data_IF_221826416904
#
_entry.id   IF_221826416904
#
_cell.length_a   1.000
_cell.length_b   1.000
_cell.length_c   1.000
_cell.angle_alpha   90.00
_cell.angle_beta   90.00
_cell.angle_gamma   90.00
#
_symmetry.space_group_name_H-M   'P 1'
#
loop_
_entity.id
_entity.type
_entity.pdbx_description
1 polymer ?
#
# COMPACT_ATOMS: atom_id res chain seq x y z
N UNK A 1 17.65 -21.25 15.36
CA UNK A 1 16.90 -21.03 16.44
C UNK A 1 16.97 -19.18 16.42
N UNK A 2 18.65 -18.99 17.17
CA UNK A 2 18.05 -17.48 18.09
C UNK A 2 18.32 -17.09 16.58
N UNK A 3 18.77 -17.38 15.48
CA UNK A 3 19.56 -16.10 14.28
C UNK A 3 17.41 -15.98 13.51
N UNK A 4 17.33 -16.70 13.62
CA UNK A 4 15.11 -16.60 13.28
C UNK A 4 14.46 -16.01 14.59
N UNK A 5 14.54 -15.94 15.92
CA UNK A 5 14.16 -15.48 17.29
C UNK A 5 14.60 -14.12 17.03
N UNK A 6 15.74 -13.41 16.09
CA UNK A 6 16.35 -12.21 16.65
C UNK A 6 15.48 -11.78 15.11
N UNK A 7 15.57 -12.26 13.93
CA UNK A 7 15.21 -11.70 12.62
C UNK A 7 13.73 -11.65 12.98
N UNK A 8 12.70 -12.65 13.61
CA UNK A 8 11.18 -12.07 13.57
C UNK A 8 11.06 -10.84 14.89
N UNK A 9 11.80 -10.64 15.98
CA UNK A 9 11.63 -9.58 16.66
C UNK A 9 12.14 -8.47 16.08
N UNK A 10 13.53 -8.14 15.19
CA UNK A 10 13.54 -7.15 14.60
C UNK A 10 12.15 -6.62 13.72
N UNK A 11 11.62 -7.45 13.13
CA UNK A 11 10.69 -7.51 11.78
C UNK A 11 9.47 -6.66 12.77
N UNK A 12 9.78 -7.54 13.34
CA UNK A 12 8.02 -6.92 14.39
C UNK A 12 8.59 -5.64 15.05
N UNK A 13 9.75 -5.13 15.60
CA UNK A 13 10.39 -3.98 15.89
C UNK A 13 10.37 -3.00 14.90
N UNK A 14 10.35 -3.66 13.79
CA UNK A 14 10.62 -2.41 12.47
C UNK A 14 8.93 -2.53 11.98
N UNK A 15 7.92 -3.31 12.14
CA UNK A 15 6.58 -2.67 12.21
C UNK A 15 5.64 -1.71 13.14
N UNK A 16 6.12 -2.25 14.65
CA UNK A 16 6.49 -1.40 15.46
C UNK A 16 6.11 0.37 15.17
N UNK A 17 7.56 0.55 15.17
CA UNK A 17 8.20 1.74 14.17
C UNK A 17 7.65 2.21 13.18
N UNK A 18 7.10 1.45 12.31
CA UNK A 18 6.08 1.94 11.01
C UNK A 18 5.30 2.39 11.59
N UNK A 19 4.27 1.29 12.51
CA UNK A 19 2.80 1.32 12.93
C UNK A 19 2.65 3.03 13.46
N UNK A 20 3.31 3.05 14.49
CA UNK A 20 3.35 4.61 15.02
C UNK A 20 4.01 5.86 14.50
N UNK A 21 4.82 5.57 13.59
CA UNK A 21 4.87 7.02 12.09
C UNK A 21 3.97 7.19 11.47
N UNK A 22 3.21 6.04 11.13
CA UNK A 22 2.05 6.22 10.14
C UNK A 22 1.10 7.01 11.13
N UNK A 23 0.73 5.98 12.30
CA UNK A 23 -0.53 6.84 13.39
C UNK A 23 0.15 8.49 13.45
N UNK A 24 1.46 8.54 13.97
CA UNK A 24 1.67 10.16 13.94
C UNK A 24 1.26 11.10 12.81
N UNK A 25 1.69 10.48 11.32
CA UNK A 25 1.73 11.44 10.61
C UNK A 25 -0.07 11.28 9.83
N UNK A 26 -0.91 10.64 10.54
CA UNK A 26 -2.14 10.79 10.40
C UNK A 26 -3.08 11.22 11.60
N UNK A 27 -2.16 11.23 12.85
CA UNK A 27 -2.92 12.06 13.74
C UNK A 27 -2.11 13.48 13.41
N UNK A 28 -1.52 14.26 13.10
CA UNK A 28 -1.06 15.31 12.90
C UNK A 28 -1.82 15.98 11.83
N UNK A 29 -2.87 15.10 10.77
CA UNK A 29 -3.32 15.57 9.43
C UNK A 29 -2.35 15.75 8.39
N UNK A 30 -1.54 15.01 8.22
CA UNK A 30 -0.32 15.39 7.33
C UNK A 30 -0.25 14.23 6.74
N UNK A 31 -0.99 13.79 6.60
CA UNK A 31 -1.32 12.60 5.75
C UNK A 31 -1.70 12.82 4.33
N UNK A 32 -1.66 12.98 3.09
CA UNK A 32 -2.06 13.15 2.30
C UNK A 32 -2.75 12.09 1.56
N UNK A 33 -4.16 11.83 0.67
CA UNK A 33 -4.90 11.54 0.19
C UNK A 33 -3.71 11.19 -1.25
N UNK A 34 -3.31 10.73 -1.82
CA UNK A 34 -2.38 9.68 -3.28
C UNK A 34 -3.68 9.39 -4.27
N UNK A 35 -4.55 10.45 -5.10
CA UNK A 35 -5.51 9.64 -5.72
C UNK A 35 -4.78 9.54 -7.26
N UNK A 36 -4.69 8.48 -7.52
CA UNK A 36 -4.40 7.69 -8.54
C UNK A 36 -5.13 6.52 -9.60
N UNK A 37 -5.48 6.38 -10.55
CA UNK A 37 -5.90 5.65 -11.37
C UNK A 37 -5.50 3.99 -11.57
N UNK A 38 -6.05 3.56 -10.95
CA UNK A 38 -5.71 1.77 -10.84
C UNK A 38 -6.68 1.11 -11.06
N UNK A 39 -6.70 -0.77 -11.00
CA UNK A 39 -7.63 -1.26 -11.11
C UNK A 39 -8.05 -1.96 -9.52
N UNK A 40 -9.08 -1.86 -8.45
CA UNK A 40 -9.48 -2.40 -7.99
C UNK A 40 -9.17 -3.96 -7.59
N UNK A 41 -9.89 -4.86 -8.93
CA UNK A 41 -9.95 -5.67 -8.76
C UNK A 41 -8.31 -6.74 -9.11
N UNK A 42 -7.65 -5.87 -9.44
CA UNK A 42 -5.87 -6.37 -9.57
C UNK A 42 -5.03 -5.70 -7.74
N UNK A 43 -5.70 -5.32 -7.41
CA UNK A 43 -4.91 -4.78 -5.51
C UNK A 43 -5.54 -5.99 -5.07
N UNK A 44 -6.50 -6.84 -5.22
CA UNK A 44 -7.38 -7.68 -4.35
C UNK A 44 -6.72 -9.02 -4.45
N UNK A 45 -6.74 -8.87 -6.29
CA UNK A 45 -6.00 -10.42 -6.08
C UNK A 45 -4.24 -10.03 -5.86
N UNK A 46 -3.89 -9.15 -5.66
CA UNK A 46 -2.32 -9.06 -5.15
C UNK A 46 -2.13 -9.24 -3.66
N UNK A 47 -3.45 -8.93 -3.07
CA UNK A 47 -3.68 -9.32 -1.42
C UNK A 47 -4.03 -10.40 -1.30
N UNK A 48 -5.07 -11.33 -1.57
CA UNK A 48 -5.33 -12.52 -2.01
C UNK A 48 -3.51 -13.46 -1.69
N UNK A 49 -3.24 -13.68 -3.12
CA UNK A 49 -2.04 -13.89 -2.95
C UNK A 49 -0.98 -13.91 -2.33
N UNK A 50 -0.84 -12.55 -1.30
CA UNK A 50 -0.02 -12.97 -0.44
C UNK A 50 -0.46 -12.66 0.91
N UNK A 51 -1.71 -13.26 1.17
CA UNK A 51 -2.57 -13.80 2.64
C UNK A 51 -2.74 -15.39 2.33
N UNK A 52 -2.66 -15.84 0.68
CA UNK A 52 -3.06 -17.57 0.72
C UNK A 52 -1.49 -18.36 1.62
N UNK A 53 -0.77 -18.10 1.70
CA UNK A 53 0.40 -18.90 2.01
C UNK A 53 0.04 -18.60 3.52
N UNK A 54 -0.03 -17.56 4.11
CA UNK A 54 0.09 -17.21 5.83
C UNK A 54 -1.03 -17.99 6.15
N UNK A 55 -2.67 -18.14 5.61
CA UNK A 55 -3.73 -18.67 6.21
C UNK A 55 -3.43 -19.98 5.59
N UNK A 56 -3.14 -20.73 4.75
CA UNK A 56 -2.94 -22.14 4.05
C UNK A 56 -2.17 -23.11 5.46
N UNK A 57 -0.56 -21.94 5.68
CA UNK A 57 0.03 -22.28 7.01
C UNK A 57 -0.42 -22.91 8.08
N UNK A 58 -1.49 -21.78 8.82
CA UNK A 58 -2.20 -22.14 9.72
C UNK A 58 -3.26 -23.55 9.77
N UNK A 59 -3.69 -23.46 8.13
CA UNK A 59 -4.86 -24.71 8.40
C UNK A 59 -5.94 -23.92 7.79
N UNK A 60 -6.47 -22.62 7.89
CA UNK A 60 -7.44 -21.67 7.74
C UNK A 60 -7.63 -22.03 5.74
N UNK A 61 -8.83 -21.80 5.78
CA UNK A 61 -9.63 -21.73 4.44
C UNK A 61 -9.60 -19.96 3.99
N UNK A 62 -9.19 -19.31 3.11
CA UNK A 62 -8.64 -18.06 2.61
C UNK A 62 -9.97 -17.93 1.08
N UNK A 63 -11.19 -17.46 1.21
CA UNK A 63 -12.01 -17.20 0.35
C UNK A 63 -12.06 -15.66 -0.08
N UNK A 64 -11.53 -15.42 -1.66
CA UNK A 64 -11.78 -13.80 -1.73
C UNK A 64 -12.85 -13.87 -3.30
N UNK A 65 -13.65 -13.16 -3.06
CA UNK A 65 -14.90 -12.87 -3.99
C UNK A 65 -14.93 -11.21 -4.21
N UNK A 66 -14.75 -11.21 -5.45
CA UNK A 66 -14.61 -9.58 -6.16
C UNK A 66 -15.57 -9.51 -7.04
N UNK A 67 -16.13 -8.19 -7.28
CA UNK A 67 -17.10 -8.15 -7.81
C UNK A 67 -16.82 -7.73 -9.13
N UNK A 68 -17.37 -8.20 -10.65
CA UNK A 68 -16.94 -8.15 -11.78
C UNK A 68 -16.52 -6.67 -12.46
N UNK A 69 -18.26 -5.54 -11.61
CA UNK A 69 -17.84 -4.33 -11.65
C UNK A 69 -16.52 -3.84 -11.61
N UNK A 70 -15.71 -4.02 -10.28
CA UNK A 70 -14.59 -3.51 -9.45
C UNK A 70 -12.99 -3.87 -11.02
N UNK A 71 -13.59 -4.97 -11.72
CA UNK A 71 -12.37 -5.00 -13.07
C UNK A 71 -12.64 -3.31 -14.16
N UNK A 72 -11.83 -2.45 -13.26
CA UNK A 72 -12.09 -1.51 -14.37
C UNK A 72 -10.90 -0.57 -13.77
N UNK A 73 -10.93 1.00 -14.13
CA UNK A 73 -10.44 2.18 -13.84
C UNK A 73 -10.81 2.71 -13.19
N UNK A 74 -10.40 2.81 -12.03
CA UNK A 74 -10.87 3.69 -10.80
C UNK A 74 -9.95 4.53 -10.25
N UNK A 75 -10.51 5.71 -9.52
CA UNK A 75 -9.75 6.95 -8.64
C UNK A 75 -9.77 6.60 -7.47
N UNK A 76 -8.24 6.62 -7.04
CA UNK A 76 -8.48 6.30 -5.22
C UNK A 76 -7.07 6.66 -4.53
N UNK A 77 -6.90 6.02 -3.53
CA UNK A 77 -5.31 5.86 -3.54
C UNK A 77 -5.46 4.04 -2.80
N UNK A 78 -5.02 3.32 -3.53
CA UNK A 78 -4.42 2.10 -3.22
C UNK A 78 -3.53 1.42 -2.46
N UNK A 79 -2.60 2.68 -2.33
CA UNK A 79 -1.75 2.05 -0.90
C UNK A 79 -2.70 2.38 0.55
N UNK A 80 -3.44 3.50 0.45
CA UNK A 80 -4.47 3.04 2.03
C UNK A 80 -5.13 2.01 2.03
N UNK A 81 -5.82 1.95 0.66
CA UNK A 81 -6.77 0.74 0.47
C UNK A 81 -5.87 -0.99 1.25
N UNK A 82 -5.12 -0.63 0.07
CA UNK A 82 -3.97 -2.44 0.57
C UNK A 82 -3.86 -1.72 2.10
N UNK A 83 -3.16 -1.41 2.64
CA UNK A 83 -3.24 -0.93 4.02
C UNK A 83 -4.11 -1.47 5.24
N UNK A 84 -5.72 -0.49 4.54
CA UNK A 84 -6.56 -1.03 5.44
C UNK A 84 -7.08 -2.45 5.60
N UNK A 85 -6.91 -2.53 4.34
CA UNK A 85 -7.44 -4.36 3.83
C UNK A 85 -6.57 -5.20 4.31
N UNK A 86 -4.88 -5.12 4.39
CA UNK A 86 -4.06 -6.01 5.26
C UNK A 86 -4.04 -5.81 6.85
N UNK A 87 -4.30 -4.62 7.14
CA UNK A 87 -4.64 -4.33 8.77
C UNK A 87 -5.62 -4.94 9.57
N UNK A 88 -7.33 -5.38 7.99
CA UNK A 88 -8.45 -6.40 8.61
C UNK A 88 -7.86 -7.93 8.44
N UNK A 89 -7.06 -7.96 7.34
CA UNK A 89 -6.75 -9.53 6.99
C UNK A 89 -5.95 -10.24 8.22
N UNK A 90 -4.97 -9.15 8.36
CA UNK A 90 -4.02 -9.87 9.51
C UNK A 90 -4.42 -9.76 10.85
N UNK A 91 -5.84 -9.75 11.22
CA UNK A 91 -6.53 -9.32 12.37
C UNK A 91 -6.95 -10.34 12.39
N UNK A 92 -7.90 -10.92 11.29
CA UNK A 92 -8.73 -12.01 11.36
C UNK A 92 -7.78 -13.67 11.19
N UNK A 93 -6.74 -13.30 10.25
CA UNK A 93 -5.70 -14.36 10.28
C UNK A 93 -5.29 -14.73 11.93
N UNK A 94 -5.11 -13.16 12.59
CA UNK A 94 -4.70 -13.78 13.52
C UNK A 94 -5.40 -14.24 14.56
N UNK A 95 -6.65 -13.58 14.70
CA UNK A 95 -7.63 -14.22 15.82
C UNK A 95 -8.50 -15.35 15.93
N UNK A 96 -8.08 -16.10 14.37
CA UNK A 96 -8.95 -17.27 13.85
C UNK A 96 -7.65 -18.62 14.04
N UNK A 97 -8.20 -19.07 15.07
CA UNK A 97 -7.50 -20.59 15.29
C UNK A 97 -7.68 -21.80 14.07
N UNK A 98 -9.21 -21.51 13.71
CA UNK A 98 -9.64 -23.10 12.54
C UNK A 98 -11.13 -22.51 12.40
N UNK A 99 -11.14 -23.20 11.04
CA UNK A 99 -12.29 -22.42 10.08
C UNK A 99 -11.56 -21.73 9.02
N UNK A 100 -12.47 -20.59 8.71
CA UNK A 100 -12.29 -19.81 7.27
C UNK A 100 -12.10 -18.17 7.64
N UNK A 101 -11.56 -17.76 6.59
CA UNK A 101 -11.76 -15.85 6.59
C UNK A 101 -11.90 -15.72 5.31
N UNK A 102 -12.73 -14.92 4.80
CA UNK A 102 -13.63 -14.38 4.05
C UNK A 102 -13.15 -13.12 3.69
N UNK A 103 -12.80 -12.70 2.10
CA UNK A 103 -12.42 -10.86 1.92
C UNK A 103 -13.52 -11.09 0.59
N UNK A 104 -14.82 -10.26 0.70
CA UNK A 104 -15.92 -9.70 -0.45
C UNK A 104 -15.47 -8.30 -0.63
N UNK A 105 -15.34 -8.08 -2.18
CA UNK A 105 -15.33 -6.45 -2.39
C UNK A 105 -16.41 -6.55 -3.50
N UNK A 106 -17.61 -5.51 -2.98
CA UNK A 106 -18.61 -5.32 -4.55
C UNK A 106 -18.54 -3.76 -4.47
N UNK A 107 -19.25 -3.38 -5.56
CA UNK A 107 -19.24 -1.58 -6.20
C UNK A 107 -20.89 -1.60 -6.24
N UNK A 108 -21.20 -0.46 -5.88
CA UNK A 108 -22.53 -0.34 -5.78
C UNK A 108 -22.51 1.31 -5.95
N UNK A 109 -23.24 2.17 -6.62
CA UNK A 109 -23.49 3.59 -6.16
C UNK A 109 -22.31 4.67 -6.46
N UNK A 110 -20.89 4.63 -7.38
CA UNK A 110 -19.85 5.11 -6.64
C UNK A 110 -19.21 4.93 -5.51
N UNK A 111 -19.54 3.86 -4.68
CA UNK A 111 -18.89 3.01 -3.46
C UNK A 111 -18.41 1.69 -3.66
N UNK A 112 -16.99 1.79 -2.87
CA UNK A 112 -16.58 0.55 -2.54
C UNK A 112 -17.13 -0.30 -1.23
N UNK A 113 -17.45 -1.19 -0.94
CA UNK A 113 -17.38 -1.88 -0.60
C UNK A 113 -16.66 -3.37 0.04
N UNK A 114 -16.17 -2.81 1.01
CA UNK A 114 -15.06 -4.08 1.25
C UNK A 114 -15.72 -5.07 2.86
N UNK A 115 -16.24 -6.26 2.88
CA UNK A 115 -16.04 -7.22 3.89
C UNK A 115 -14.91 -7.58 4.32
N UNK A 116 -14.40 -8.14 5.22
CA UNK A 116 -13.41 -8.92 5.70
C UNK A 116 -14.01 -9.81 6.63
N UNK A 117 -14.64 -11.49 7.08
CA UNK A 117 -15.22 -12.26 7.80
C UNK A 117 -14.32 -12.98 8.01
N UNK A 118 -14.20 -13.27 9.57
CA UNK A 118 -13.32 -14.58 9.91
C UNK A 118 -14.80 -15.28 11.41
N UNK A 119 -14.31 -16.61 11.38
CA UNK A 119 -14.64 -17.52 12.15
C UNK A 119 -13.95 -18.04 13.34
N UNK A 120 -13.22 -16.85 13.53
CA UNK A 120 -12.33 -16.54 15.34
C UNK A 120 -13.16 -16.46 16.22
N UNK A 121 -12.90 -16.02 17.56
CA UNK A 121 -12.98 -15.78 18.56
C UNK A 121 -14.33 -15.17 18.77
N UNK A 122 -14.20 -14.16 17.71
CA UNK A 122 -15.63 -13.04 17.94
C UNK A 122 -15.23 -11.77 19.35
N UNK A 123 -15.52 -10.93 19.70
CA UNK A 123 -16.03 -9.37 20.32
C UNK A 123 -17.49 -9.81 21.30
N UNK A 124 -17.43 -9.23 22.41
CA UNK A 124 -18.50 -8.97 23.37
C UNK A 124 -18.86 -7.69 22.68
N UNK A 125 -19.95 -7.50 22.28
CA UNK A 125 -21.00 -6.61 22.28
C UNK A 125 -20.58 -5.09 22.80
N UNK A 126 -19.50 -4.89 23.83
CA UNK A 126 -19.38 -3.77 24.99
C UNK A 126 -17.47 -3.46 24.50
N UNK A 127 -17.40 -4.47 23.67
CA UNK A 127 -15.94 -4.24 23.26
C UNK A 127 -15.91 -3.38 21.72
N UNK A 128 -16.70 -3.76 20.74
CA UNK A 128 -17.13 -3.11 19.38
C UNK A 128 -16.32 -1.67 19.30
N UNK A 129 -16.96 -0.85 19.83
CA UNK A 129 -16.27 0.65 19.93
C UNK A 129 -15.27 0.80 20.28
N UNK A 130 -14.62 -0.15 21.67
CA UNK A 130 -13.50 0.01 21.93
C UNK A 130 -12.32 -0.01 20.94
N UNK A 131 -12.17 -1.50 19.97
CA UNK A 131 -11.08 -2.11 19.31
C UNK A 131 -10.68 -0.82 18.54
N UNK A 132 -11.05 0.27 18.19
CA UNK A 132 -10.93 1.62 17.77
C UNK A 132 -10.35 2.42 17.92
N UNK A 133 -10.49 2.47 19.74
CA UNK A 133 -9.52 2.94 20.49
C UNK A 133 -7.86 2.57 20.22
N UNK A 134 -7.21 3.26 20.49
CA UNK A 134 -5.80 3.33 20.55
C UNK A 134 -5.22 3.14 21.74
N UNK A 135 -4.32 2.15 21.26
CA UNK A 135 -3.66 1.24 22.45
C UNK A 135 -4.69 -0.10 23.44
N UNK A 136 -5.76 -0.41 22.67
CA UNK A 136 -7.09 -1.16 23.08
C UNK A 136 -6.45 -2.60 22.81
N UNK A 137 -6.21 -3.43 24.02
CA UNK A 137 -6.21 -4.92 23.62
C UNK A 137 -6.86 -5.33 24.29
N UNK A 138 -8.23 -6.09 24.03
CA UNK A 138 -9.53 -7.20 24.78
C UNK A 138 -8.72 -8.16 25.46
N UNK A 139 -9.49 -8.18 26.67
CA UNK A 139 -9.38 -9.09 27.94
C UNK A 139 -9.32 -10.76 27.23
N UNK A 140 -7.64 -11.50 27.44
CA UNK A 140 -7.97 -12.84 26.27
C UNK A 140 -6.83 -12.52 25.21
N UNK A 141 -6.58 -11.60 24.62
CA UNK A 141 -5.21 -11.18 23.86
C UNK A 141 -4.04 -11.75 24.63
N UNK A 142 -3.73 -11.93 26.02
CA UNK A 142 -2.94 -11.60 26.61
C UNK A 142 -2.13 -13.00 25.62
N UNK A 143 -0.47 -12.85 25.18
CA UNK A 143 -0.10 -13.67 24.30
C UNK A 143 -0.10 -13.67 22.63
N UNK A 144 -1.50 -12.78 22.12
CA UNK A 144 -1.22 -12.64 20.78
C UNK A 144 -0.20 -11.53 20.66
N UNK A 145 0.39 -11.28 19.37
CA UNK A 145 1.31 -10.22 18.96
C UNK A 145 0.70 -9.09 19.04
N UNK A 146 0.84 -7.79 19.07
CA UNK A 146 0.53 -6.68 18.51
C UNK A 146 -0.16 -5.64 19.46
N UNK A 147 0.10 -4.21 18.88
CA UNK A 147 0.40 -2.78 19.93
C UNK A 147 -1.09 -2.29 19.86
N UNK A 148 -2.06 -2.93 19.73
CA UNK A 148 -3.51 -2.02 19.31
C UNK A 148 -3.58 -0.57 18.77
N UNK A 149 -2.66 -0.77 17.70
CA UNK A 149 -2.43 0.41 16.55
C UNK A 149 -3.48 0.14 15.73
N UNK A 150 -3.57 -0.99 14.85
CA UNK A 150 -3.78 -1.39 13.73
C UNK A 150 -5.27 -0.89 13.07
N UNK A 151 -5.99 -1.49 14.38
CA UNK A 151 -7.68 -1.01 13.83
C UNK A 151 -8.11 0.50 13.80
N UNK A 152 -7.33 1.13 15.24
CA UNK A 152 -6.75 2.50 15.32
C UNK A 152 -6.72 3.33 13.70
N UNK A 153 -5.36 3.08 12.93
CA UNK A 153 -5.19 3.06 12.24
C UNK A 153 -6.08 2.70 10.95
N UNK A 154 -6.95 2.17 10.99
CA UNK A 154 -7.64 1.72 10.19
C UNK A 154 -9.16 2.66 9.80
N UNK A 155 -9.30 3.05 10.97
CA UNK A 155 -10.42 4.03 11.44
C UNK A 155 -9.99 5.10 10.97
N UNK A 156 -8.91 5.95 10.83
CA UNK A 156 -8.34 7.15 10.76
C UNK A 156 -8.18 7.20 9.35
N UNK A 157 -7.56 5.57 8.34
CA UNK A 157 -7.68 5.62 6.96
C UNK A 157 -8.72 5.94 6.41
N UNK A 158 -9.71 4.83 6.69
CA UNK A 158 -11.22 5.07 6.33
C UNK A 158 -11.75 6.54 6.66
N UNK A 159 -11.42 7.36 7.40
CA UNK A 159 -11.70 8.60 7.85
C UNK A 159 -11.32 9.38 6.67
N UNK A 160 -10.17 9.11 6.60
CA UNK A 160 -9.09 10.51 5.73
C UNK A 160 -9.57 9.69 4.18
N UNK A 161 -10.43 8.71 3.58
CA UNK A 161 -10.79 8.47 2.62
C UNK A 161 -11.94 8.39 2.29
N UNK A 162 -12.96 9.60 3.52
CA UNK A 162 -14.37 9.69 3.16
C UNK A 162 -14.92 8.85 3.32
N UNK A 163 -14.94 7.63 3.69
CA UNK A 163 -15.56 6.61 4.33
C UNK A 163 -16.21 6.10 5.98
N UNK A 164 -16.65 4.72 6.04
CA UNK A 164 -16.96 4.72 6.80
C UNK A 164 -16.79 3.20 7.08
N UNK A 165 -16.63 2.43 8.58
CA UNK A 165 -16.41 1.17 8.78
C UNK A 165 -17.58 1.01 10.07
N UNK A 166 -17.91 -0.58 10.00
CA UNK A 166 -18.97 -0.86 10.53
C UNK A 166 -18.05 -2.42 11.37
N UNK A 167 -18.74 -2.89 12.52
CA UNK A 167 -18.40 -4.22 12.65
C UNK A 167 -19.34 -4.84 13.41
N UNK A 168 -19.13 -6.34 12.60
CA UNK A 168 -20.54 -7.01 12.79
C UNK A 168 -19.62 -8.45 13.80
N UNK A 169 -19.70 -8.61 15.38
CA UNK A 169 -18.70 -9.66 16.15
C UNK A 169 -19.93 -10.37 17.25
N UNK A 170 -19.83 -11.28 16.93
CA UNK A 170 -20.02 -12.52 18.48
C UNK A 170 -19.52 -13.11 18.53
N UNK A 171 -19.18 -13.19 20.17
CA UNK A 171 -18.31 -13.74 20.66
C UNK A 171 -18.63 -15.24 20.65
N UNK A 172 -17.57 -16.37 20.17
CA UNK A 172 -17.32 -17.60 19.87
C UNK A 172 -17.66 -17.73 18.51
N UNK A 173 -18.34 -16.88 17.12
CA UNK A 173 -18.52 -17.06 16.39
C UNK A 173 -17.91 -16.71 15.05
N UNK A 174 -16.98 -15.38 15.38
CA UNK A 174 -16.05 -14.21 14.37
C UNK A 174 -16.81 -12.99 14.53
N UNK A 175 -16.03 -12.20 13.86
CA UNK A 175 -16.41 -11.12 13.42
C UNK A 175 -16.24 -10.61 11.47
N UNK A 176 -17.10 -9.63 11.59
CA UNK A 176 -17.61 -9.09 10.15
C UNK A 176 -16.56 -7.84 10.34
N UNK A 177 -16.14 -6.98 9.42
CA UNK A 177 -15.83 -5.91 9.43
C UNK A 177 -15.94 -5.38 7.98
N UNK A 178 -17.05 -4.04 7.87
CA UNK A 178 -17.14 -3.94 6.73
C UNK A 178 -16.79 -2.37 6.70
N UNK A 179 -15.87 -2.32 5.83
CA UNK A 179 -15.42 -0.23 5.39
C UNK A 179 -16.27 -0.43 4.17
N UNK A 180 -16.83 1.05 3.73
CA UNK A 180 -17.15 1.47 2.87
C UNK A 180 -16.58 3.04 2.11
N UNK A 181 -15.63 3.06 1.27
CA UNK A 181 -15.06 4.12 0.69
C UNK A 181 -15.99 4.82 -0.69
N UNK A 182 -15.90 6.04 -0.87
CA UNK A 182 -15.95 6.53 -2.45
C UNK A 182 -15.19 5.95 -3.13
N UNK A 183 -15.69 5.30 -4.48
CA UNK A 183 -15.01 4.92 -5.26
C UNK A 183 -15.42 5.31 -6.97
N UNK A 184 -14.31 6.42 -7.69
CA UNK A 184 -15.12 7.05 -8.79
C UNK A 184 -14.35 6.10 -9.89
N UNK A 185 -15.37 5.72 -11.05
CA UNK A 185 -14.68 5.03 -12.34
C UNK A 185 -13.90 6.16 -13.06
N UNK A 186 -12.78 6.04 -14.10
CA UNK A 186 -12.44 6.77 -14.79
C UNK A 186 -13.21 6.69 -16.26
N UNK A 187 -13.91 7.93 -16.44
CA UNK A 187 -14.55 8.00 -17.62
C UNK A 187 -16.23 7.74 -17.59
N UNK A 188 -16.46 8.31 -16.09
CA UNK A 188 -18.05 8.60 -15.87
C UNK A 188 -17.68 10.01 -15.42
N UNK A 189 -17.97 10.82 -16.30
CA UNK A 189 -17.95 12.24 -15.94
C UNK A 189 -18.83 12.54 -14.77
N UNK A 190 -18.68 13.25 -13.43
CA UNK A 190 -19.45 13.61 -12.27
C UNK A 190 -19.89 14.95 -13.57
N UNK A 191 -21.38 14.65 -13.89
CA UNK A 191 -22.30 15.72 -14.94
C UNK A 191 -23.43 14.96 -14.08
N UNK A 192 -24.05 16.24 -12.56
CA UNK A 192 -25.49 16.43 -12.43
C UNK A 192 -25.38 17.10 -11.40
N UNK A 193 -25.32 18.44 -11.99
CA UNK A 193 -25.67 19.68 -11.69
C UNK A 193 -25.10 20.75 -12.70
N UNK A 194 -26.23 21.22 -13.33
CA UNK A 194 -26.59 22.32 -13.93
C UNK A 194 -25.50 22.63 -15.24
N UNK A 195 -26.75 22.47 -16.64
CA UNK A 195 -26.49 22.39 -17.87
C UNK A 195 -26.54 24.26 -17.81
N UNK A 196 -26.16 24.68 -18.77
CA UNK A 196 -26.62 24.50 -20.27
C UNK A 196 -25.29 24.61 -21.58
N UNK A 197 -26.16 24.32 -22.82
CA UNK A 197 -25.27 24.49 -24.77
C UNK A 197 -24.09 23.77 -24.75
N UNK A 198 -24.59 22.85 -25.90
CA UNK A 198 -24.29 22.81 -27.19
C UNK A 198 -22.84 23.47 -27.65
N UNK A 199 -22.23 22.79 -27.65
CA UNK A 199 -21.28 23.15 -29.10
C UNK A 199 -20.91 21.70 -29.59
N UNK A 200 -21.19 20.73 -30.86
CA UNK A 200 -20.81 20.28 -31.38
C UNK A 200 -19.59 20.13 -32.02
N UNK A 201 -18.37 19.05 -31.85
CA UNK A 201 -17.56 19.07 -32.32
C UNK A 201 -16.87 17.81 -32.45
N UNK A 202 -17.41 17.51 -34.06
CA UNK A 202 -16.89 16.08 -35.14
C UNK A 202 -15.60 15.47 -34.33
N UNK A 203 -15.61 14.19 -33.87
CA UNK A 203 -14.86 13.54 -33.29
C UNK A 203 -14.43 12.31 -34.37
N UNK A 204 -13.45 12.54 -35.81
CA UNK A 204 -13.28 11.77 -36.41
C UNK A 204 -11.82 10.71 -35.71
N UNK A 205 -12.58 9.47 -35.78
CA UNK A 205 -11.09 8.49 -35.61
C UNK A 205 -11.13 8.52 -35.94
N UNK A 206 -9.24 8.65 -35.32
CA UNK A 206 -7.69 8.41 -35.68
C UNK A 206 -7.62 7.10 -34.25
N UNK A 207 -7.41 6.26 -35.23
CA UNK A 207 -6.87 5.22 -34.25
C UNK A 207 -5.58 5.38 -33.61
N UNK A 208 -5.37 5.64 -32.38
CA UNK A 208 -4.58 6.00 -31.66
C UNK A 208 -3.66 4.57 -31.45
N UNK A 209 -2.07 4.22 -32.15
CA UNK A 209 -1.61 3.69 -32.00
C UNK A 209 -1.15 3.46 -30.58
N UNK A 210 -0.99 2.17 -29.54
CA UNK A 210 -0.36 2.54 -28.51
C UNK A 210 0.92 3.16 -28.32
N UNK A 211 1.43 4.30 -27.53
CA UNK A 211 2.89 4.93 -27.74
C UNK A 211 3.57 3.47 -27.10
N UNK A 212 4.97 3.58 -27.37
CA UNK A 212 5.83 2.31 -27.25
C UNK A 212 6.44 2.56 -25.85
N UNK A 213 5.96 1.73 -24.94
CA UNK A 213 5.85 1.68 -23.59
C UNK A 213 7.41 2.15 -23.42
N UNK A 214 7.38 3.53 -22.64
CA UNK A 214 8.75 4.51 -22.37
C UNK A 214 9.23 3.21 -21.21
N UNK A 215 10.46 2.17 -21.70
CA UNK A 215 11.50 1.86 -20.98
C UNK A 215 11.89 2.73 -19.89
N UNK A 216 11.33 2.54 -18.67
CA UNK A 216 11.95 3.37 -17.41
C UNK A 216 13.53 2.75 -16.87
N UNK A 217 14.54 4.05 -17.33
CA UNK A 217 15.83 4.08 -16.75
C UNK A 217 16.08 4.11 -15.27
N UNK A 218 16.64 3.48 -14.57
CA UNK A 218 16.86 3.54 -12.90
C UNK A 218 18.65 3.70 -12.51
N UNK A 219 18.85 4.67 -12.05
CA UNK A 219 19.93 4.62 -11.25
C UNK A 219 20.26 4.47 -9.90
N UNK A 220 20.98 3.18 -9.67
CA UNK A 220 21.08 2.73 -8.12
C UNK A 220 22.39 3.81 -7.48
N UNK A 221 22.25 3.84 -6.47
CA UNK A 221 23.48 3.99 -5.77
C UNK A 221 23.82 3.33 -4.37
N UNK A 222 24.74 2.24 -3.48
CA UNK A 222 24.54 1.94 -2.83
C UNK A 222 26.29 1.89 -2.01
N UNK A 223 26.52 1.94 -1.41
CA UNK A 223 27.97 1.36 -1.01
C UNK A 223 28.47 0.32 -0.81
N UNK A 224 27.45 -0.85 -0.59
CA UNK A 224 27.27 -2.20 -0.56
C UNK A 224 26.99 -2.61 -1.81
N UNK A 225 27.99 -3.28 -2.12
CA UNK A 225 28.24 -3.88 -3.59
C UNK A 225 27.50 -5.11 -3.89
N UNK A 226 26.96 -5.99 -2.92
CA UNK A 226 26.05 -7.01 -2.50
C UNK A 226 24.99 -6.47 -2.70
N UNK A 227 24.37 -5.56 -1.62
CA UNK A 227 22.86 -4.97 -1.57
C UNK A 227 22.92 -4.26 -3.25
N UNK A 228 23.86 -3.63 -3.76
CA UNK A 228 23.67 -2.49 -5.75
C UNK A 228 23.20 -4.07 -6.62
N UNK A 229 24.42 -5.01 -6.40
CA UNK A 229 24.01 -6.08 -7.06
C UNK A 229 22.62 -6.76 -7.13
N UNK A 230 22.41 -7.16 -6.08
CA UNK A 230 20.55 -7.96 -5.92
C UNK A 230 19.98 -7.02 -6.16
N UNK A 231 19.51 -5.83 -5.64
CA UNK A 231 18.56 -4.85 -6.19
C UNK A 231 18.55 -4.49 -7.66
N UNK A 232 19.93 -4.80 -8.18
CA UNK A 232 20.00 -4.82 -9.86
C UNK A 232 19.20 -6.09 -10.40
N UNK A 233 19.89 -6.94 -10.04
CA UNK A 233 19.38 -8.53 -10.44
C UNK A 233 17.66 -8.52 -10.22
N UNK A 234 16.97 -7.83 -9.06
CA UNK A 234 15.46 -7.79 -8.46
C UNK A 234 14.86 -7.17 -9.88
N UNK A 235 15.20 -6.15 -10.03
CA UNK A 235 14.93 -4.79 -11.08
C UNK A 235 15.03 -5.67 -12.29
N UNK A 236 16.27 -6.27 -13.17
CA UNK A 236 16.48 -6.65 -13.86
C UNK A 236 15.05 -8.38 -14.24
N UNK A 237 14.80 -8.67 -13.10
CA UNK A 237 13.79 -9.81 -13.15
C UNK A 237 12.30 -9.55 -13.77
N UNK A 238 11.73 -7.84 -13.47
CA UNK A 238 10.92 -7.46 -13.50
C UNK A 238 11.01 -6.71 -15.19
N UNK A 239 11.83 -7.09 -15.42
CA UNK A 239 12.47 -6.27 -16.98
C UNK A 239 13.12 -4.83 -16.93
N UNK A 240 13.69 -4.41 -16.13
CA UNK A 240 13.87 -3.06 -15.73
C UNK A 240 15.23 -3.22 -15.15
N UNK A 241 16.06 -2.70 -16.56
CA UNK A 241 17.50 -2.03 -17.01
C UNK A 241 18.29 -0.99 -15.58
N UNK A 242 19.16 -1.06 -14.66
CA UNK A 242 19.56 -0.44 -14.02
C UNK A 242 21.14 -0.32 -13.93
N UNK A 243 21.65 1.20 -14.04
CA UNK A 243 22.95 1.42 -13.55
C UNK A 243 23.08 1.90 -12.49
N UNK A 244 24.16 0.81 -12.06
CA UNK A 244 24.79 1.39 -10.75
C UNK A 244 26.00 1.71 -10.51
N UNK A 245 25.92 2.54 -9.25
CA UNK A 245 27.14 3.24 -8.80
C UNK A 245 27.32 2.79 -7.57
N UNK A 246 28.93 2.38 -7.44
CA UNK A 246 29.17 2.27 -6.04
C UNK A 246 29.80 4.06 -5.43
N UNK A 247 29.87 4.69 -6.14
CA UNK A 247 30.62 6.27 -5.51
C UNK A 247 29.69 7.29 -5.83
N UNK A 248 29.77 8.77 -5.36
CA UNK A 248 29.08 9.68 -5.50
C UNK A 248 29.69 10.27 -6.82
N UNK A 249 30.86 10.03 -6.93
CA UNK A 249 31.50 10.60 -8.82
C UNK A 249 30.98 9.62 -9.70
N UNK A 250 30.60 8.62 -9.99
CA UNK A 250 30.03 7.71 -10.77
C UNK A 250 28.67 8.17 -11.14
N UNK A 251 27.82 8.63 -9.68
CA UNK A 251 26.81 9.01 -9.78
C UNK A 251 26.55 10.08 -10.73
N UNK A 252 27.14 10.91 -10.10
CA UNK A 252 27.32 12.64 -11.19
C UNK A 252 27.60 12.62 -12.41
N UNK A 253 28.72 11.57 -12.83
CA UNK A 253 28.86 11.40 -13.99
C UNK A 253 27.95 10.88 -14.68
N UNK A 254 27.33 9.81 -14.37
CA UNK A 254 25.65 9.61 -14.82
C UNK A 254 24.53 10.28 -15.14
N UNK A 255 24.45 11.29 -14.55
CA UNK A 255 23.85 12.16 -14.51
C UNK A 255 24.03 13.28 -15.45
N UNK A 256 24.68 13.57 -15.63
CA UNK A 256 25.70 14.17 -16.53
C UNK A 256 25.61 13.76 -18.05
N UNK A 257 25.73 12.39 -18.07
CA UNK A 257 26.07 11.68 -19.81
C UNK A 257 24.50 11.44 -19.84
N UNK A 258 23.53 10.98 -18.84
CA UNK A 258 22.40 10.46 -19.52
C UNK A 258 21.27 10.47 -18.45
N UNK A 259 20.19 9.83 -19.45
CA UNK A 259 18.59 10.69 -18.54
C UNK A 259 17.73 8.92 -17.55
N UNK A 260 18.01 9.70 -17.04
CA UNK A 260 17.14 8.46 -15.74
C UNK A 260 15.97 8.89 -15.55
N UNK A 261 14.63 8.11 -14.99
CA UNK A 261 13.92 8.10 -14.55
C UNK A 261 13.49 8.21 -13.22
N UNK A 262 14.12 7.21 -12.35
CA UNK A 262 14.20 7.08 -11.26
C UNK A 262 15.52 6.73 -10.32
N UNK A 263 15.93 7.50 -9.36
CA UNK A 263 17.52 6.97 -8.79
C UNK A 263 16.71 6.26 -7.45
N UNK A 264 17.65 5.55 -7.00
CA UNK A 264 17.14 4.65 -5.94
C UNK A 264 18.54 4.92 -5.28
N UNK A 265 18.63 4.94 -3.75
CA UNK A 265 19.87 5.49 -3.13
C UNK A 265 19.30 4.89 -2.00
N UNK A 266 20.53 4.41 -0.80
CA UNK A 266 21.00 4.00 0.07
C UNK A 266 20.48 5.30 1.16
N UNK A 267 19.85 5.10 2.31
CA UNK A 267 19.83 6.09 3.15
C UNK A 267 21.06 6.43 4.33
N UNK A 268 22.03 5.16 4.47
CA UNK A 268 22.88 4.86 5.21
C UNK A 268 24.56 4.82 4.24
N UNK A 269 24.78 5.57 3.98
CA UNK A 269 25.74 5.64 3.37
C UNK A 269 27.12 6.47 3.93
N UNK A 270 28.51 5.76 4.34
CA UNK A 270 29.68 6.36 4.74
C UNK A 270 29.82 8.09 4.03
N UNK A 271 29.85 8.05 3.24
CA UNK A 271 30.11 9.19 2.66
C UNK A 271 28.99 10.61 2.89
N UNK A 272 27.91 10.39 2.57
CA UNK A 272 27.09 10.71 2.21
C UNK A 272 25.28 10.12 2.92
N UNK A 273 24.49 10.93 3.75
CA UNK A 273 23.16 10.14 3.78
C UNK A 273 22.49 10.60 2.81
N UNK A 274 21.31 9.25 2.19
CA UNK A 274 20.88 9.53 0.94
C UNK A 274 19.65 10.98 0.96
N UNK A 275 18.73 11.05 2.10
CA UNK A 275 18.68 12.35 1.92
C UNK A 275 19.40 14.22 1.52
N UNK A 276 20.75 13.80 2.32
CA UNK A 276 21.35 14.67 2.06
C UNK A 276 22.06 14.62 0.46
N UNK A 277 22.17 13.63 0.07
CA UNK A 277 22.31 13.35 -1.41
C UNK A 277 21.33 13.88 -2.38
N UNK A 278 19.91 13.58 -2.00
CA UNK A 278 18.89 13.92 -2.49
C UNK A 278 19.00 15.89 -2.91
N UNK A 279 18.85 16.21 -1.55
CA UNK A 279 19.33 17.84 -1.44
C UNK A 279 20.12 18.21 -2.30
N UNK A 280 21.60 17.80 -2.19
CA UNK A 280 22.64 18.38 -3.17
C UNK A 280 22.02 18.27 -4.40
N UNK A 281 21.60 17.00 -4.70
CA UNK A 281 21.21 16.99 -5.98
C UNK A 281 20.35 17.72 -6.40
N UNK A 282 19.21 18.34 -6.18
CA UNK A 282 17.87 18.91 -6.45
C UNK A 282 18.93 20.11 -6.24
N UNK A 283 19.72 20.93 -5.37
CA UNK A 283 20.50 22.04 -5.34
C UNK A 283 21.55 22.47 -6.39
N UNK A 284 21.68 21.36 -6.80
CA UNK A 284 22.75 21.37 -8.39
C UNK A 284 22.11 22.20 -9.24
N UNK A 285 23.18 22.44 -10.53
CA UNK A 285 22.91 22.75 -12.10
C UNK A 285 23.01 21.38 -12.43
N UNK A 286 22.63 20.55 -12.05
CA UNK A 286 22.33 19.21 -13.32
C UNK A 286 20.52 19.01 -13.30
N UNK A 287 20.68 19.53 -14.66
CA UNK A 287 18.83 19.08 -14.96
C UNK A 287 18.52 18.22 -14.44
N UNK A 288 19.09 17.16 -14.99
CA UNK A 288 18.62 16.41 -14.77
C UNK A 288 18.07 15.27 -12.93
N UNK A 289 18.99 15.73 -12.49
CA UNK A 289 18.99 15.46 -10.88
C UNK A 289 17.66 16.01 -10.14
N UNK A 290 16.94 17.10 -11.10
CA UNK A 290 15.73 18.01 -10.48
C UNK A 290 14.35 17.08 -11.01
N UNK A 291 14.37 16.34 -12.15
CA UNK A 291 13.05 15.67 -12.54
C UNK A 291 13.48 13.96 -12.40
N UNK A 292 14.11 13.74 -11.86
CA UNK A 292 14.25 12.03 -11.51
C UNK A 292 13.74 12.10 -10.20
N UNK A 293 13.12 10.77 -10.59
CA UNK A 293 12.09 10.38 -9.30
C UNK A 293 13.08 9.64 -8.33
N UNK A 294 13.58 10.43 -6.79
CA UNK A 294 14.16 10.11 -5.91
C UNK A 294 13.42 9.05 -5.43
N UNK A 295 14.16 7.80 -4.72
CA UNK A 295 13.43 7.24 -4.26
C UNK A 295 14.99 6.41 -3.15
N UNK A 296 14.23 6.40 -1.84
CA UNK A 296 15.44 5.77 -0.55
C UNK A 296 15.25 4.65 -0.61
N UNK A 297 15.88 3.63 -0.32
CA UNK A 297 15.54 2.22 0.19
C UNK A 297 15.79 2.66 1.84
N UNK A 298 14.86 2.08 3.06
CA UNK A 298 15.29 2.04 4.31
C UNK A 298 16.15 0.87 4.78
#
# INVERSE_FOLDING_TARGET
>A
FYLDNMKSSSEHLLKLVSDLLDFHRLDLNKAEVNRVTFNPSQLFDEIYVSFEPLTAAKGLALQCHVAPELNGRYISDPLRLRQIVNNLLSNAVKFTQKGEISLTAGYDSSKLTIAIADTGKGMASEDRERIFQEFTRLSGAQGEEGFGLGLSIVKKLVTLLEGTIDVQSTLGKGSCFTVTLPLYPVGKSIAESESPESENVDITEESAAIPPMKVIRVLLIDDDKIQLNLTAAMLKQHGIDAVCCEQLEQLIEQLRSSVFDVLLTDIQMPAINGFDLVKLLRASNIPQAKTCLLYTSP
#
